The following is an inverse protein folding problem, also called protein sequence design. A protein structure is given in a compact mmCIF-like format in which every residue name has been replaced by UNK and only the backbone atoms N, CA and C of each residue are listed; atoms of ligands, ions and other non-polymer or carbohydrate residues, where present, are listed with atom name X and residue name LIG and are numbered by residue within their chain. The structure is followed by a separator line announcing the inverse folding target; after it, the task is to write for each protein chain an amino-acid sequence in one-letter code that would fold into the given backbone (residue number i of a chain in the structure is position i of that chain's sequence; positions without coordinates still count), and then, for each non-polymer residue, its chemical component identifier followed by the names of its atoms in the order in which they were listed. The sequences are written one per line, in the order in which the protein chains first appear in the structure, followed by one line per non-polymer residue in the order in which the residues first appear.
data_IF_557574327940
#
_entry.id   IF_557574327940
#
_cell.length_a   1.000
_cell.length_b   1.000
_cell.length_c   1.000
_cell.angle_alpha   90.00
_cell.angle_beta   90.00
_cell.angle_gamma   90.00
#
_symmetry.space_group_name_H-M   'P 1'
#
loop_
_entity.id
_entity.type
_entity.pdbx_description
1 polymer ?
#
# COMPACT_ATOMS: atom_id res chain seq x y z
N UNK A 1 -4.23 -28.09 7.45
CA UNK A 1 -5.44 -26.69 8.30
C UNK A 1 -4.59 -25.46 8.25
N UNK A 2 -4.47 -24.76 6.98
CA UNK A 2 -3.85 -23.62 6.95
C UNK A 2 -3.84 -22.37 7.58
N UNK A 3 -3.07 -22.17 8.30
CA UNK A 3 -2.94 -20.51 9.04
C UNK A 3 -2.00 -20.00 8.60
N UNK A 4 -1.71 -19.90 7.58
CA UNK A 4 -1.01 -18.40 6.96
C UNK A 4 -1.50 -17.32 7.48
N UNK A 5 -0.58 -17.05 8.43
CA UNK A 5 -0.76 -16.10 9.59
C UNK A 5 0.31 -15.07 9.17
N UNK A 6 -0.33 -14.42 7.76
CA UNK A 6 0.50 -13.17 7.14
C UNK A 6 0.02 -11.95 8.06
N UNK A 7 1.13 -11.85 8.81
CA UNK A 7 1.29 -10.51 9.63
C UNK A 7 2.18 -9.69 9.37
N UNK A 8 1.78 -9.25 8.04
CA UNK A 8 1.65 -7.94 7.62
C UNK A 8 1.94 -6.70 7.94
N UNK A 9 0.50 -6.95 8.83
CA UNK A 9 -0.20 -5.76 9.62
C UNK A 9 -0.28 -6.18 11.27
N UNK A 10 -0.02 -4.99 12.26
CA UNK A 10 -0.10 -4.05 11.60
C UNK A 10 1.53 -2.94 11.02
N UNK A 11 1.60 -1.87 10.31
CA UNK A 11 2.42 -1.23 9.94
C UNK A 11 2.64 0.00 9.53
N UNK A 12 3.52 0.92 10.23
CA UNK A 12 3.55 2.08 10.30
C UNK A 12 4.77 2.48 8.73
N UNK A 13 3.95 3.19 8.45
CA UNK A 13 5.17 4.29 7.11
C UNK A 13 4.60 5.79 7.31
N UNK A 14 5.95 6.64 7.35
CA UNK A 14 6.04 7.44 7.02
C UNK A 14 4.85 8.57 8.62
N UNK A 15 4.86 8.07 9.12
CA UNK A 15 3.70 8.61 10.59
C UNK A 15 2.48 7.61 10.38
N UNK A 16 2.16 7.00 9.31
CA UNK A 16 0.62 6.39 9.35
C UNK A 16 1.07 4.67 10.16
N UNK A 17 -0.04 4.57 10.92
CA UNK A 17 -0.13 3.41 11.01
C UNK A 17 -1.08 2.62 10.14
N UNK A 18 -1.00 1.82 9.85
CA UNK A 18 -2.02 0.89 9.14
C UNK A 18 -2.07 -0.05 9.83
N UNK A 19 -3.42 -0.29 10.07
CA UNK A 19 -3.51 -1.49 10.66
C UNK A 19 -4.22 -3.00 10.24
N UNK A 20 -3.94 -2.43 8.56
CA UNK A 20 -4.60 -3.54 7.68
C UNK A 20 -4.17 -3.18 6.14
N UNK A 21 -4.08 -4.52 5.54
CA UNK A 21 -4.18 -4.09 4.15
C UNK A 21 -4.91 -3.16 3.39
N UNK A 22 -6.01 -3.26 3.27
CA UNK A 22 -7.16 -2.18 2.65
C UNK A 22 -7.50 -0.67 3.31
N UNK A 23 -6.74 -0.97 4.61
CA UNK A 23 -6.28 0.66 5.11
C UNK A 23 -5.32 1.49 4.25
N UNK A 24 -4.41 0.37 4.18
CA UNK A 24 -3.02 1.27 3.14
C UNK A 24 -4.19 0.95 1.80
N UNK A 25 -4.74 0.33 0.97
CA UNK A 25 -4.94 0.34 -0.34
C UNK A 25 -6.07 1.73 -0.47
N UNK A 26 -6.86 1.57 0.62
CA UNK A 26 -7.77 3.10 0.90
C UNK A 26 -6.68 4.32 0.83
N UNK A 27 -5.76 4.20 1.61
CA UNK A 27 -5.00 5.66 1.37
C UNK A 27 -3.92 5.71 0.43
N UNK A 28 -3.40 4.58 -0.22
CA UNK A 28 -3.15 4.76 -1.55
C UNK A 28 -3.95 5.18 -2.69
N UNK A 29 -5.49 4.74 -2.48
CA UNK A 29 -6.51 5.08 -3.11
C UNK A 29 -6.72 6.77 -3.05
N UNK A 30 -7.09 7.39 -2.13
CA UNK A 30 -7.14 8.69 -1.44
C UNK A 30 -5.70 9.80 -2.11
N UNK A 31 -4.58 8.84 -1.94
CA UNK A 31 -3.45 9.55 -2.60
C UNK A 31 -3.56 10.13 -3.97
N UNK A 32 -4.17 8.94 -5.19
CA UNK A 32 -4.04 8.79 -6.23
C UNK A 32 -5.43 9.38 -7.12
N UNK A 33 -6.58 9.92 -5.95
CA UNK A 33 -7.95 10.62 -6.60
C UNK A 33 -7.50 12.10 -6.44
N UNK A 34 -6.79 12.43 -5.24
CA UNK A 34 -6.23 13.48 -4.78
C UNK A 34 -5.65 14.71 -5.86
N UNK A 35 -5.21 13.70 -6.85
CA UNK A 35 -5.02 14.41 -8.32
C UNK A 35 -3.68 15.12 -8.54
N UNK A 36 -3.00 15.19 -7.35
CA UNK A 36 -1.54 15.75 -7.22
C UNK A 36 -0.35 14.93 -7.75
N UNK A 37 0.33 15.60 -8.23
CA UNK A 37 1.94 14.78 -8.49
C UNK A 37 2.47 14.80 -7.04
N UNK A 38 2.44 15.55 -6.13
CA UNK A 38 2.67 15.25 -4.58
C UNK A 38 2.46 13.92 -4.38
N UNK A 39 1.09 13.82 -4.08
CA UNK A 39 0.52 12.63 -3.90
C UNK A 39 0.77 11.27 -4.28
N UNK A 40 0.58 11.37 -5.88
CA UNK A 40 1.08 10.37 -6.80
C UNK A 40 2.71 9.75 -6.21
N UNK A 41 3.54 10.94 -5.88
CA UNK A 41 4.83 10.58 -5.87
C UNK A 41 4.97 9.55 -4.31
N UNK A 42 3.83 10.26 -3.48
CA UNK A 42 3.98 9.55 -1.62
C UNK A 42 3.19 8.33 -1.95
N UNK A 43 2.07 8.02 -2.52
CA UNK A 43 1.32 6.59 -3.49
C UNK A 43 2.74 6.07 -3.16
N UNK A 44 3.37 6.31 -4.54
CA UNK A 44 4.25 5.48 -5.28
C UNK A 44 5.29 5.00 -3.98
N UNK A 45 6.27 5.84 -3.32
CA UNK A 45 7.04 5.64 -2.26
C UNK A 45 6.14 4.79 -1.32
N UNK A 46 5.33 4.50 -0.67
CA UNK A 46 4.41 4.58 0.00
C UNK A 46 4.47 2.41 -0.32
N UNK A 47 4.02 2.44 -1.70
CA UNK A 47 4.02 1.39 -1.99
C UNK A 47 5.23 -0.08 -2.64
N UNK A 48 6.74 0.86 -2.79
CA UNK A 48 7.51 0.69 -2.82
C UNK A 48 7.96 0.25 -1.22
N UNK A 49 7.72 0.76 -0.21
CA UNK A 49 8.00 0.59 0.85
C UNK A 49 7.92 -0.58 1.35
N UNK A 50 5.97 -0.91 1.53
CA UNK A 50 5.13 -1.96 2.02
C UNK A 50 5.94 -3.15 0.99
N UNK A 51 6.51 -3.25 -0.17
CA UNK A 51 6.99 -4.27 -0.79
C UNK A 51 8.46 -4.39 -0.21
N UNK A 52 9.22 -3.39 0.08
CA UNK A 52 10.68 -3.48 0.61
C UNK A 52 10.64 -4.15 2.04
N UNK A 53 9.53 -3.89 2.72
CA UNK A 53 8.92 -4.43 4.07
C UNK A 53 8.49 -5.82 3.97
N UNK A 54 8.26 -6.75 2.88
CA UNK A 54 7.61 -7.61 2.57
C UNK A 54 5.95 -7.50 3.18
N UNK A 55 5.19 -6.34 3.01
CA UNK A 55 4.12 -6.12 3.32
C UNK A 55 3.34 -6.55 2.29
N UNK A 56 3.70 -6.41 0.82
CA UNK A 56 2.60 -6.37 -0.18
C UNK A 56 3.81 -6.92 -0.90
N UNK A 57 3.01 -8.25 -1.81
CA UNK A 57 3.80 -8.79 -2.46
C UNK A 57 3.87 -7.99 -4.03
N UNK A 58 4.78 -8.46 -5.42
CA UNK A 58 4.72 -8.22 -6.42
C UNK A 58 3.35 -8.05 -7.27
N UNK A 59 2.38 -8.96 -7.44
CA UNK A 59 1.57 -8.82 -7.13
C UNK A 59 0.16 -7.97 -7.08
N UNK A 60 0.61 -8.07 -5.47
CA UNK A 60 -0.16 -7.09 -5.05
C UNK A 60 -0.07 -5.62 -5.06
N UNK A 61 0.88 -5.53 -5.73
CA UNK A 61 1.28 -4.06 -5.79
C UNK A 61 0.97 -3.92 -7.52
N UNK A 62 1.30 -4.77 -8.21
CA UNK A 62 0.72 -4.34 -9.77
C UNK A 62 -0.67 -4.65 -9.58
N UNK A 63 -1.58 -5.05 -8.75
CA UNK A 63 -3.43 -4.88 -8.87
C UNK A 63 -3.47 -3.35 -8.39
N UNK A 64 -3.01 -3.24 -6.64
CA UNK A 64 -3.08 -1.74 -6.88
C UNK A 64 -2.62 -0.36 -7.86
N UNK A 65 -1.45 -0.53 -8.67
CA UNK A 65 -0.93 0.20 -9.54
C UNK A 65 -2.41 -0.02 -10.85
N UNK A 66 -2.38 -0.56 -11.08
CA UNK A 66 -3.48 -1.36 -12.04
C UNK A 66 -4.86 -0.29 -12.16
N UNK A 67 -5.22 -0.56 -10.69
CA UNK A 67 -6.68 -0.07 -9.99
C UNK A 67 -6.67 2.05 -10.32
N UNK A 68 -5.32 1.75 -9.95
CA UNK A 68 -4.92 3.38 -9.54
C UNK A 68 -4.89 4.17 -10.80
N UNK A 69 -4.68 3.67 -12.02
CA UNK A 69 -4.05 4.04 -13.40
C UNK A 69 -2.86 4.51 -13.15
N UNK A 70 -1.76 4.00 -12.31
CA UNK A 70 -0.46 4.74 -11.33
C UNK A 70 0.95 4.45 -12.14
#
# INVERSE_FOLDING_TARGET
MVASTNRAFPWESNGITFASRGELERIVERFADAGSKKYLSAAQTLLREAMAHNKLSADQCADIKTRLHL
#
